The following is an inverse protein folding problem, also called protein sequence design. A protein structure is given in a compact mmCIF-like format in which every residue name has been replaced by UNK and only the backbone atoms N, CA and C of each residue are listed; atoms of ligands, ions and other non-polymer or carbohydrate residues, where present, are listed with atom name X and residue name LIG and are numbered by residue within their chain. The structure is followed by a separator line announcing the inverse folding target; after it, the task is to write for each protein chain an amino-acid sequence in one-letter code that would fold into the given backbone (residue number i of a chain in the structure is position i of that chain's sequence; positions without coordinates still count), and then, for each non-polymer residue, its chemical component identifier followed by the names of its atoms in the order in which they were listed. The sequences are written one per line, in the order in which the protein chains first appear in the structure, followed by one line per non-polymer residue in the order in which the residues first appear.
data_IF_924135017378
#
_entry.id   IF_924135017378
#
_cell.length_a   1.000
_cell.length_b   1.000
_cell.length_c   1.000
_cell.angle_alpha   90.00
_cell.angle_beta   90.00
_cell.angle_gamma   90.00
#
_symmetry.space_group_name_H-M   'P 1'
#
loop_
_entity.id
_entity.type
_entity.pdbx_description
1 polymer ?
#
# COMPACT_ATOMS: atom_id res chain seq x y z
N UNK A 1 16.97 -1.58 -5.19
CA UNK A 1 15.88 -2.37 -5.03
C UNK A 1 15.11 -2.11 -6.21
N UNK A 2 14.31 -3.55 -6.62
CA UNK A 2 13.94 -3.60 -8.03
C UNK A 2 12.36 -3.01 -7.32
N UNK A 3 11.73 -1.83 -7.89
CA UNK A 3 10.97 -1.49 -8.08
C UNK A 3 9.57 -2.17 -9.02
N UNK A 4 8.77 -2.45 -8.22
CA UNK A 4 7.75 -3.33 -8.96
C UNK A 4 7.24 -2.47 -10.26
N UNK A 5 6.74 -1.62 -10.15
CA UNK A 5 5.81 -0.46 -11.12
C UNK A 5 7.07 0.73 -11.74
N UNK A 6 6.85 1.09 -12.99
CA UNK A 6 7.57 2.37 -13.28
C UNK A 6 7.40 3.79 -12.41
N UNK A 7 8.64 4.21 -12.69
CA UNK A 7 8.15 6.01 -11.56
C UNK A 7 6.73 6.63 -11.47
N UNK A 8 6.13 6.73 -12.65
CA UNK A 8 5.11 7.64 -12.84
C UNK A 8 4.11 6.92 -13.92
N UNK A 9 2.99 7.09 -13.45
CA UNK A 9 2.02 6.25 -14.14
C UNK A 9 0.59 7.38 -14.16
N UNK A 10 0.19 8.02 -15.52
CA UNK A 10 -0.59 9.42 -15.19
C UNK A 10 -0.40 10.38 -14.53
N UNK A 11 1.10 10.54 -14.61
CA UNK A 11 1.59 11.70 -14.16
C UNK A 11 1.52 11.83 -12.74
N UNK A 12 1.14 10.09 -12.14
CA UNK A 12 1.28 10.34 -10.41
C UNK A 12 2.49 9.70 -10.15
N UNK A 13 2.86 9.99 -9.72
CA UNK A 13 4.34 8.84 -8.79
C UNK A 13 3.95 7.82 -8.17
N UNK A 14 4.78 6.56 -8.52
CA UNK A 14 4.35 5.11 -8.07
C UNK A 14 5.08 5.46 -7.02
N UNK A 15 6.59 6.28 -6.07
CA UNK A 15 7.16 6.38 -5.30
C UNK A 15 6.86 5.63 -3.97
N UNK A 16 5.19 6.59 -3.30
CA UNK A 16 4.85 6.33 -1.78
C UNK A 16 4.47 4.99 -1.78
N UNK A 17 3.59 4.19 -2.93
CA UNK A 17 3.24 2.83 -3.35
C UNK A 17 4.64 2.13 -2.64
N UNK A 18 5.65 2.13 -3.76
CA UNK A 18 6.77 1.42 -3.08
C UNK A 18 7.31 1.14 -2.25
N UNK A 19 7.79 2.94 -1.76
CA UNK A 19 7.84 2.83 -0.51
C UNK A 19 6.89 2.31 0.43
N UNK A 20 5.86 1.65 1.09
CA UNK A 20 4.93 0.85 1.26
C UNK A 20 5.29 -0.59 1.44
N UNK A 21 5.71 -0.58 0.07
CA UNK A 21 5.81 -2.38 -0.24
C UNK A 21 7.50 -2.42 0.20
N UNK A 22 8.24 -1.91 0.01
CA UNK A 22 9.92 -1.78 0.48
C UNK A 22 9.54 -1.50 2.23
N UNK A 23 8.69 -0.94 2.70
CA UNK A 23 8.44 -1.37 4.37
C UNK A 23 8.32 -2.33 4.77
N UNK A 24 7.15 -2.90 3.99
CA UNK A 24 6.80 -3.96 4.30
C UNK A 24 7.20 -5.76 4.25
N UNK A 25 8.40 -5.25 2.71
CA UNK A 25 9.25 -6.17 2.66
C UNK A 25 9.91 -6.52 3.92
N UNK A 26 11.17 -5.43 4.10
CA UNK A 26 11.82 -5.78 5.06
C UNK A 26 11.02 -5.72 6.80
N UNK A 27 9.90 -5.36 6.64
CA UNK A 27 9.46 -5.49 8.45
C UNK A 27 8.99 -6.74 8.77
N UNK A 28 8.83 -7.57 7.41
CA UNK A 28 8.44 -9.34 7.72
C UNK A 28 9.58 -10.07 6.88
N UNK A 29 10.27 -9.50 6.25
CA UNK A 29 11.53 -10.09 5.89
C UNK A 29 11.06 -11.45 4.63
N UNK A 30 10.37 -10.95 4.08
CA UNK A 30 9.45 -11.96 2.66
C UNK A 30 9.93 -10.88 1.23
N UNK A 31 9.94 -12.03 0.13
CA UNK A 31 9.46 -11.01 -0.66
C UNK A 31 9.18 -9.99 -1.68
N UNK A 32 9.67 -9.21 -2.26
CA UNK A 32 8.58 -7.60 -2.59
C UNK A 32 7.05 -8.27 -3.34
N UNK A 33 7.12 -9.57 -4.00
CA UNK A 33 5.80 -9.60 -4.73
C UNK A 33 4.82 -9.88 -3.49
N UNK A 34 5.37 -10.52 -2.80
CA UNK A 34 4.80 -11.09 -1.10
C UNK A 34 4.28 -10.57 -0.80
N UNK A 35 5.02 -9.17 -0.49
CA UNK A 35 4.83 -8.01 0.22
C UNK A 35 3.37 -7.12 -0.20
N UNK A 36 3.69 -7.08 -1.58
CA UNK A 36 3.03 -6.29 -2.29
C UNK A 36 1.39 -6.99 -2.68
N UNK A 37 1.44 -8.39 -2.52
CA UNK A 37 0.26 -9.34 -2.31
C UNK A 37 -0.61 -9.16 -1.18
N UNK A 38 0.27 -9.35 -0.26
CA UNK A 38 -0.51 -8.92 1.30
C UNK A 38 -0.91 -7.73 1.33
N UNK A 39 -0.40 -6.67 0.90
CA UNK A 39 -0.79 -5.27 0.66
C UNK A 39 -2.28 -4.65 0.18
N UNK A 40 -2.45 -5.72 -0.66
CA UNK A 40 -3.72 -5.84 -1.50
C UNK A 40 -4.86 -6.41 -1.12
N UNK A 41 -4.55 -7.33 -0.60
CA UNK A 41 -5.44 -8.32 -0.23
C UNK A 41 -5.83 -7.25 1.28
N UNK A 42 -5.39 -6.37 2.27
CA UNK A 42 -5.19 -6.26 3.45
C UNK A 42 -6.00 -4.76 2.78
N UNK A 43 -5.85 -4.26 1.67
CA UNK A 43 -6.62 -2.33 1.35
C UNK A 43 -5.22 -1.65 1.54
N UNK A 44 -4.12 -1.95 1.35
CA UNK A 44 -3.04 -1.16 2.35
C UNK A 44 -3.12 -0.56 3.71
N UNK A 45 -3.72 -1.76 4.44
CA UNK A 45 -4.07 -1.40 5.77
C UNK A 45 -2.43 -2.41 6.63
N UNK A 46 -1.48 -1.79 6.34
CA UNK A 46 -0.66 -1.94 7.57
C UNK A 46 -0.17 -2.48 9.02
N UNK A 47 -1.29 -1.80 9.04
CA UNK A 47 -1.59 -1.91 10.97
C UNK A 47 -2.21 -3.67 11.00
N UNK A 48 -3.29 -3.31 10.28
CA UNK A 48 -4.20 -4.88 10.18
C UNK A 48 -3.49 -5.71 9.92
N UNK A 49 -2.35 -5.70 8.93
CA UNK A 49 -1.76 -7.12 8.42
C UNK A 49 -0.80 -7.18 9.76
N UNK A 50 -0.21 -5.98 10.16
CA UNK A 50 1.17 -6.39 11.16
C UNK A 50 0.45 -7.11 12.21
N UNK A 51 -0.85 -6.61 12.67
CA UNK A 51 -1.69 -7.75 13.67
C UNK A 51 -2.15 -8.92 13.51
N UNK A 52 -2.42 -9.00 12.52
CA UNK A 52 -2.89 -10.36 11.51
C UNK A 52 -2.07 -11.93 11.51
N UNK A 53 -0.64 -11.10 11.01
CA UNK A 53 0.73 -11.77 11.07
C UNK A 53 1.34 -12.32 12.36
N UNK A 54 1.18 -11.46 13.07
CA UNK A 54 1.21 -11.80 15.01
C UNK A 54 0.73 -13.41 15.04
N UNK A 55 -0.12 -13.59 14.48
CA UNK A 55 -1.02 -15.15 14.12
C UNK A 55 -0.31 -16.11 13.26
N UNK A 56 0.74 -16.62 13.40
CA UNK A 56 1.48 -17.65 12.56
C UNK A 56 0.64 -18.57 11.32
N UNK A 57 -0.70 -18.92 11.77
CA UNK A 57 -1.31 -19.76 10.97
C UNK A 57 -1.92 -19.18 10.03
N UNK A 58 -2.91 -18.01 10.10
CA UNK A 58 -3.26 -17.22 8.94
C UNK A 58 -2.14 -16.41 7.92
N UNK A 59 -1.26 -16.10 8.24
CA UNK A 59 0.32 -16.05 7.50
C UNK A 59 0.90 -17.26 6.99
N UNK A 60 0.69 -18.21 7.40
CA UNK A 60 0.88 -19.35 6.52
C UNK A 60 0.14 -19.58 5.33
N UNK A 61 -1.11 -19.72 5.57
CA UNK A 61 -2.17 -19.71 4.42
C UNK A 61 -2.51 -18.54 3.60
N UNK A 62 -2.00 -17.73 3.85
CA UNK A 62 -2.15 -16.13 2.68
C UNK A 62 -0.67 -16.29 1.96
N UNK A 63 0.51 -16.87 2.82
CA UNK A 63 2.05 -16.93 2.10
C UNK A 63 1.69 -17.92 1.59
N UNK A 64 1.31 -19.36 1.12
CA UNK A 64 1.17 -20.44 0.34
C UNK A 64 0.33 -20.09 -0.49
N UNK A 65 -0.80 -19.05 -0.86
CA UNK A 65 -1.21 -18.82 -1.73
C UNK A 65 -0.61 -17.62 -2.92
N UNK A 66 0.43 -17.22 -2.44
CA UNK A 66 1.27 -16.33 -3.08
C UNK A 66 2.95 -17.17 -3.28
N UNK A 67 2.92 -17.72 -4.79
CA UNK A 67 3.79 -18.51 -4.98
C UNK A 67 5.00 -17.44 -5.04
N UNK A 68 6.16 -18.23 -4.98
CA UNK A 68 7.43 -17.57 -5.61
C UNK A 68 7.55 -17.32 -6.81
N UNK A 69 7.82 -16.22 -7.66
CA UNK A 69 8.07 -16.13 -9.30
C UNK A 69 9.24 -17.09 -9.70
N UNK A 70 8.54 -17.63 -10.50
CA UNK A 70 9.88 -18.80 -11.15
C UNK A 70 11.13 -18.13 -11.80
N UNK A 71 12.33 -18.05 -11.38
CA UNK A 71 13.61 -17.47 -11.24
C UNK A 71 13.67 -17.22 -13.25
N UNK A 72 13.06 -18.62 -14.15
CA UNK A 72 13.33 -18.70 -15.32
C UNK A 72 11.53 -19.33 -15.34
N UNK A 73 11.14 -17.72 -16.55
CA UNK A 73 9.88 -18.33 -17.18
C UNK A 73 9.73 -18.94 -18.38
N UNK A 74 9.44 -20.66 -18.01
CA UNK A 74 9.88 -21.50 -19.41
C UNK A 74 8.53 -21.68 -20.36
N UNK A 75 8.72 -20.81 -20.95
CA UNK A 75 7.82 -21.33 -22.50
C UNK A 75 8.03 -22.21 -23.13
N UNK A 76 7.06 -23.25 -23.15
CA UNK A 76 7.02 -24.43 -24.40
C UNK A 76 5.47 -24.89 -24.72
N UNK A 77 6.19 -25.61 -25.86
CA UNK A 77 4.95 -26.17 -26.36
C UNK A 77 4.29 -27.18 -25.69
N UNK A 78 3.06 -26.87 -25.10
CA UNK A 78 1.98 -27.45 -24.66
C UNK A 78 0.58 -27.84 -24.67
N UNK A 79 -0.68 -28.17 -23.77
CA UNK A 79 -1.70 -28.03 -23.95
C UNK A 79 -1.90 -26.93 -22.64
N UNK A 80 -2.83 -25.90 -23.24
CA UNK A 80 -3.28 -24.89 -22.57
C UNK A 80 -4.19 -24.99 -20.91
N UNK A 81 -4.08 -25.19 -20.37
CA UNK A 81 -5.31 -25.14 -19.33
C UNK A 81 -6.23 -24.69 -19.56
N UNK A 82 -6.33 -23.38 -19.66
CA UNK A 82 -7.52 -22.32 -20.31
C UNK A 82 -8.15 -22.84 -21.15
N UNK A 83 -7.43 -22.84 -22.89
CA UNK A 83 -8.52 -23.23 -24.01
C UNK A 83 -8.26 -24.67 -24.36
N UNK A 84 -7.52 -25.42 -23.93
CA UNK A 84 -7.02 -26.83 -24.21
C UNK A 84 -6.72 -26.98 -25.53
N UNK A 85 -6.00 -26.41 -26.35
CA UNK A 85 -5.45 -25.91 -27.57
C UNK A 85 -4.04 -26.10 -26.99
N UNK A 86 -3.53 -27.26 -27.92
CA UNK A 86 -1.93 -27.29 -28.11
C UNK A 86 -1.11 -26.58 -28.67
N UNK A 87 -0.58 -25.72 -27.91
CA UNK A 87 0.35 -23.99 -28.47
C UNK A 87 1.77 -24.20 -27.52
N UNK A 88 1.96 -22.97 -28.27
CA UNK A 88 3.46 -22.20 -27.40
C UNK A 88 2.60 -21.79 -25.79
N UNK A 89 2.94 -22.09 -24.60
CA UNK A 89 2.40 -21.68 -23.57
C UNK A 89 3.16 -21.17 -22.59
N UNK A 90 3.04 -19.90 -21.96
CA UNK A 90 4.00 -19.64 -20.56
C UNK A 90 3.82 -20.51 -19.18
N UNK A 91 4.72 -20.88 -19.01
CA UNK A 91 4.53 -21.75 -17.76
C UNK A 91 4.69 -20.72 -16.20
N UNK A 92 3.23 -20.60 -15.65
CA UNK A 92 3.30 -20.06 -14.59
C UNK A 92 3.76 -20.48 -13.39
N UNK A 93 3.83 -19.51 -12.07
CA UNK A 93 4.62 -19.66 -10.97
C UNK A 93 3.90 -21.02 -10.31
N UNK A 94 2.53 -21.30 -10.28
CA UNK A 94 2.07 -22.18 -10.05
C UNK A 94 2.08 -23.51 -11.06
N UNK A 95 3.02 -23.78 -12.57
CA UNK A 95 3.79 -24.49 -12.75
C UNK A 95 2.54 -25.14 -13.81
N UNK A 96 1.34 -24.38 -14.10
CA UNK A 96 0.42 -24.74 -14.99
C UNK A 96 1.12 -23.36 -16.25
N UNK A 97 0.48 -24.45 -17.41
CA UNK A 97 0.62 -23.96 -18.47
C UNK A 97 -0.53 -23.09 -19.27
N UNK A 98 0.04 -21.95 -19.47
CA UNK A 98 -1.31 -21.10 -20.32
C UNK A 98 -0.60 -20.28 -21.68
N UNK A 99 -1.54 -20.17 -22.81
CA UNK A 99 -1.05 -19.30 -23.62
C UNK A 99 -1.29 -18.14 -23.57
N UNK A 100 -0.21 -16.87 -24.08
CA UNK A 100 -0.24 -15.48 -23.72
C UNK A 100 -1.63 -15.12 -24.60
N UNK A 101 -2.50 -15.56 -25.21
CA UNK A 101 -3.75 -15.24 -25.25
C UNK A 101 -4.56 -15.21 -24.11
N UNK A 102 -4.61 -16.18 -23.51
CA UNK A 102 -5.52 -16.39 -22.63
C UNK A 102 -5.22 -16.09 -21.41
N UNK A 103 -4.06 -15.63 -20.93
CA UNK A 103 -3.45 -14.86 -19.68
C UNK A 103 -3.40 -13.63 -20.32
N UNK A 104 -3.89 -13.03 -21.25
CA UNK A 104 -4.09 -11.22 -21.69
C UNK A 104 -5.45 -11.28 -21.24
N UNK A 105 -6.14 -12.16 -21.66
CA UNK A 105 -7.82 -12.21 -21.97
C UNK A 105 -8.05 -12.63 -20.51
N UNK A 106 -7.69 -12.88 -19.45
CA UNK A 106 -7.82 -13.35 -18.33
C UNK A 106 -7.35 -12.05 -17.05
N UNK A 107 -6.07 -11.27 -17.48
CA UNK A 107 -6.09 -10.04 -17.08
C UNK A 107 -6.63 -9.24 -17.54
N UNK A 108 -7.32 -8.79 -18.34
CA UNK A 108 -8.57 -8.28 -18.71
C UNK A 108 -9.55 -7.96 -18.42
N UNK A 109 -10.14 -9.08 -18.03
CA UNK A 109 -11.37 -9.69 -17.35
C UNK A 109 -11.35 -8.75 -16.01
N UNK A 110 -10.27 -9.75 -15.11
CA UNK A 110 -9.84 -9.19 -13.69
C UNK A 110 -9.73 -8.03 -13.67
N UNK A 111 -9.09 -6.83 -14.82
CA UNK A 111 -9.24 -5.45 -14.77
C UNK A 111 -10.89 -4.87 -15.01
N UNK A 112 -11.39 -5.19 -15.77
CA UNK A 112 -12.47 -4.78 -15.38
C UNK A 112 -13.43 -4.82 -14.60
N UNK A 113 -13.47 -6.33 -14.00
CA UNK A 113 -13.87 -6.80 -12.77
C UNK A 113 -13.40 -5.99 -11.61
N UNK A 114 -12.20 -5.07 -11.57
CA UNK A 114 -11.81 -4.25 -10.70
C UNK A 114 -11.02 -5.14 -9.91
N UNK A 115 -10.52 -6.42 -9.80
CA UNK A 115 -9.82 -7.41 -8.67
C UNK A 115 -8.22 -7.23 -9.25
N UNK A 116 -7.83 -6.50 -7.91
CA UNK A 116 -6.63 -6.35 -7.28
C UNK A 116 -5.59 -6.81 -7.83
N UNK A 117 -6.16 -8.84 -7.55
CA UNK A 117 -5.38 -9.81 -6.70
C UNK A 117 -5.44 -10.82 -8.13
N UNK A 118 -4.61 -10.56 -9.51
CA UNK A 118 -4.75 -11.31 -9.95
C UNK A 118 -4.68 -12.99 -9.87
N UNK A 119 -5.48 -14.12 -10.21
CA UNK A 119 -5.66 -15.65 -10.20
C UNK A 119 -4.67 -16.10 -11.74
N UNK A 120 -4.71 -17.05 -10.87
CA UNK A 120 -4.31 -18.30 -12.48
C UNK A 120 -5.51 -18.21 -12.86
N UNK A 121 -4.87 -18.41 -14.54
CA UNK A 121 -6.70 -18.26 -14.93
C UNK A 121 -6.99 -19.96 -14.77
N UNK A 122 -6.50 -20.98 -14.55
CA UNK A 122 -6.73 -22.50 -14.07
C UNK A 122 -7.40 -22.26 -13.02
N UNK A 123 -9.00 -22.08 -12.61
CA UNK A 123 -10.05 -22.03 -11.57
C UNK A 123 -9.59 -22.69 -10.49
N UNK A 124 -9.05 -24.11 -10.74
CA UNK A 124 -8.76 -25.17 -9.88
C UNK A 124 -7.68 -24.91 -8.93
N UNK A 125 -6.62 -24.05 -9.22
CA UNK A 125 -5.56 -23.86 -9.26
C UNK A 125 -5.55 -23.06 -7.74
N UNK A 126 -6.26 -21.41 -7.77
CA UNK A 126 -6.68 -20.88 -6.55
C UNK A 126 -5.14 -20.20 -6.24
N UNK A 127 -4.20 -20.02 -7.11
CA UNK A 127 -2.96 -19.36 -6.63
C UNK A 127 -2.61 -18.13 -7.21
N UNK A 128 -2.03 -17.21 -6.80
CA UNK A 128 -2.10 -15.66 -7.83
C UNK A 128 -1.27 -15.90 -8.50
N UNK A 129 -0.92 -14.83 -9.55
CA UNK A 129 0.42 -14.44 -9.79
C UNK A 129 0.90 -13.55 -9.42
N UNK A 130 2.70 -13.66 -9.61
CA UNK A 130 3.02 -12.21 -9.04
C UNK A 130 3.16 -11.39 -9.54
N UNK A 131 2.92 -10.18 -9.49
CA UNK A 131 3.32 -8.95 -10.03
C UNK A 131 4.52 -8.80 -11.12
N UNK A 132 5.58 -9.21 -10.55
CA UNK A 132 6.76 -9.33 -11.09
C UNK A 132 6.71 -10.32 -12.51
N UNK A 133 6.35 -11.23 -12.13
CA UNK A 133 5.84 -12.24 -13.78
C UNK A 133 5.17 -11.68 -14.47
N UNK A 134 3.89 -11.14 -13.84
CA UNK A 134 2.89 -10.49 -14.86
C UNK A 134 3.25 -9.27 -15.57
N UNK A 135 4.01 -8.55 -15.32
CA UNK A 135 4.63 -7.51 -16.30
C UNK A 135 5.51 -8.63 -17.08
N UNK A 136 6.46 -9.22 -17.37
CA UNK A 136 6.58 -10.01 -18.20
C UNK A 136 5.79 -10.83 -19.19
N UNK A 137 4.97 -11.10 -18.76
CA UNK A 137 3.89 -11.96 -19.06
C UNK A 137 3.00 -11.52 -20.16
N UNK A 138 2.42 -10.04 -19.73
CA UNK A 138 1.48 -9.47 -20.31
C UNK A 138 1.73 -8.41 -21.18
N UNK A 139 0.62 -7.70 -22.19
CA UNK A 139 1.11 -6.91 -23.15
C UNK A 139 1.14 -5.04 -22.54
N UNK A 140 2.16 -5.08 -22.82
CA UNK A 140 2.44 -3.40 -22.49
C UNK A 140 1.32 -2.50 -21.97
N UNK A 141 0.44 -2.76 -22.51
CA UNK A 141 -1.31 -2.04 -22.83
C UNK A 141 -2.20 -1.90 -21.22
N UNK A 142 -1.91 -3.72 -21.06
CA UNK A 142 -2.47 -4.72 -19.81
C UNK A 142 -1.63 -4.24 -18.46
N UNK A 143 -0.22 -3.90 -18.84
CA UNK A 143 0.44 -3.08 -17.76
C UNK A 143 0.06 -2.31 -17.00
N UNK A 144 -0.41 -1.31 -18.28
CA UNK A 144 -0.16 0.44 -17.57
C UNK A 144 -1.46 0.43 -17.14
N UNK A 145 -2.91 -0.44 -17.39
CA UNK A 145 -4.03 -0.70 -17.11
C UNK A 145 -4.07 -1.01 -15.69
N UNK A 146 -3.49 -2.45 -15.75
CA UNK A 146 -3.36 -2.88 -13.87
C UNK A 146 -2.61 -1.91 -13.15
N UNK A 147 -1.32 -1.14 -13.81
CA UNK A 147 -0.68 -0.30 -12.74
C UNK A 147 -2.15 0.63 -12.45
N UNK A 148 -2.71 1.18 -13.16
CA UNK A 148 -3.42 2.52 -13.12
C UNK A 148 -5.05 2.22 -12.20
N UNK A 149 -5.32 0.71 -12.38
CA UNK A 149 -6.08 0.24 -11.41
C UNK A 149 -5.62 0.32 -9.82
N UNK A 150 -4.37 -0.43 -9.59
CA UNK A 150 -3.65 -0.55 -8.47
C UNK A 150 -3.66 0.84 -8.10
N UNK A 151 -3.23 1.79 -8.37
CA UNK A 151 -2.91 2.95 -8.49
C UNK A 151 -3.59 3.81 -7.60
N UNK A 152 -4.78 3.72 -8.24
CA UNK A 152 -6.21 4.35 -7.90
C UNK A 152 -7.07 3.59 -6.78
N UNK A 153 -7.02 2.31 -6.48
CA UNK A 153 -7.02 1.57 -4.93
C UNK A 153 -6.53 2.21 -4.13
N UNK A 154 -4.90 2.30 -4.57
CA UNK A 154 -3.79 2.81 -2.94
C UNK A 154 -4.35 3.86 -2.62
N UNK A 155 -4.65 4.86 -4.02
CA UNK A 155 -5.24 6.26 -3.64
C UNK A 155 -6.41 6.79 -3.14
N UNK A 156 -7.03 5.94 -3.02
CA UNK A 156 -8.66 5.42 -2.67
C UNK A 156 -8.30 5.25 -1.13
N UNK A 157 -7.67 4.13 -0.90
CA UNK A 157 -7.54 3.89 0.16
C UNK A 157 -6.34 4.42 1.66
N UNK A 158 -5.76 5.32 0.67
CA UNK A 158 -4.94 6.24 1.44
C UNK A 158 -5.03 7.78 1.38
N UNK A 159 -6.09 8.00 0.75
CA UNK A 159 -6.72 8.90 0.88
C UNK A 159 -8.09 9.27 1.74
N UNK A 160 -7.44 9.04 3.25
CA UNK A 160 -8.44 9.57 4.11
C UNK A 160 -7.62 9.37 5.63
N UNK A 161 -7.30 10.72 6.24
CA UNK A 161 -6.72 12.20 5.14
C UNK A 161 -5.23 11.96 6.14
N UNK A 162 -4.38 12.75 5.40
CA UNK A 162 -2.95 12.95 6.17
C UNK A 162 -3.51 13.65 6.91
N UNK A 163 -3.15 13.33 7.95
CA UNK A 163 -3.51 14.02 9.97
C UNK A 163 -3.03 15.21 9.99
N UNK A 164 -3.87 16.58 9.60
CA UNK A 164 -3.45 17.88 9.68
C UNK A 164 -2.24 17.78 10.38
N UNK A 165 -1.35 18.78 9.90
CA UNK A 165 0.07 18.96 10.64
C UNK A 165 -0.99 19.74 12.28
N UNK A 166 -1.88 20.45 12.54
CA UNK A 166 -2.35 20.71 13.62
C UNK A 166 -2.92 19.79 14.80
N UNK A 167 -3.05 18.60 14.19
CA UNK A 167 -3.14 17.47 14.91
C UNK A 167 -1.77 16.64 15.50
N UNK A 168 -0.71 16.85 14.31
CA UNK A 168 0.45 16.42 15.04
C UNK A 168 1.17 17.86 16.46
N UNK A 169 0.80 19.15 16.26
CA UNK A 169 0.79 19.45 16.92
C UNK A 169 -0.14 19.50 18.11
N UNK A 170 -1.48 19.39 17.90
CA UNK A 170 -2.09 19.27 19.79
C UNK A 170 -1.55 18.13 20.25
N UNK A 171 -1.25 16.86 19.26
CA UNK A 171 -0.87 15.10 20.27
C UNK A 171 1.02 15.95 20.80
N UNK A 172 1.56 16.72 20.19
CA UNK A 172 2.54 17.28 20.48
C UNK A 172 2.73 18.46 21.57
N UNK A 173 1.52 19.10 21.39
CA UNK A 173 1.41 19.87 22.44
C UNK A 173 0.47 19.72 24.00
N UNK A 174 -0.10 18.25 23.74
CA UNK A 174 -0.68 17.23 24.54
C UNK A 174 0.61 16.57 25.83
N UNK A 175 0.99 16.15 24.84
CA UNK A 175 2.64 15.43 25.48
C UNK A 175 3.33 16.76 25.84
N UNK A 176 3.88 17.72 25.24
CA UNK A 176 4.79 18.63 26.22
C UNK A 176 4.12 19.02 27.27
N UNK A 177 2.35 19.09 27.64
CA UNK A 177 1.59 19.83 28.72
C UNK A 177 1.53 18.60 29.92
N UNK A 178 1.35 17.61 29.35
CA UNK A 178 1.38 16.28 30.48
C UNK A 178 2.64 15.96 30.89
N UNK A 179 4.01 16.24 30.18
CA UNK A 179 4.97 16.36 30.54
C UNK A 179 6.19 17.52 30.97
N UNK A 180 4.78 19.03 31.35
CA UNK A 180 5.41 19.89 31.67
C UNK A 180 6.51 20.12 32.82
N UNK A 181 6.33 19.59 33.68
CA UNK A 181 7.92 19.57 34.72
C UNK A 181 8.80 19.13 33.85
N UNK A 182 9.10 18.10 33.75
CA UNK A 182 10.44 17.44 32.85
C UNK A 182 10.91 18.83 32.09
N UNK A 183 10.36 19.46 31.34
CA UNK A 183 10.66 19.85 30.46
C UNK A 183 11.14 21.06 30.85
N UNK A 184 10.30 21.71 32.01
CA UNK A 184 11.13 22.60 32.68
C UNK A 184 12.10 22.67 33.19
N UNK A 185 12.67 21.28 33.96
CA UNK A 185 13.75 20.78 34.92
C UNK A 185 14.60 20.75 33.42
N UNK A 186 14.77 20.33 32.07
CA UNK A 186 15.45 20.29 30.99
C UNK A 186 15.61 21.48 29.80
N UNK A 187 15.06 22.63 30.42
CA UNK A 187 15.72 23.86 29.57
C UNK A 187 14.96 23.67 27.99
N UNK A 188 14.05 23.14 27.72
CA UNK A 188 13.61 22.60 26.13
C UNK A 188 12.82 23.71 26.01
N UNK A 189 13.35 25.40 25.97
CA UNK A 189 12.03 26.55 25.75
C UNK A 189 12.21 26.84 24.38
N UNK A 190 13.40 26.41 23.99
CA UNK A 190 13.89 26.44 22.10
C UNK A 190 13.17 26.68 21.03
N UNK A 191 12.84 24.69 21.09
CA UNK A 191 12.24 24.57 20.85
C UNK A 191 9.95 24.68 20.19
N UNK A 192 9.93 25.16 21.36
CA UNK A 192 8.84 25.87 21.58
C UNK A 192 8.09 27.21 20.62
N UNK A 193 9.40 27.96 20.75
CA UNK A 193 9.49 29.47 20.34
C UNK A 193 9.52 29.11 18.64
N UNK A 194 10.05 28.15 18.02
CA UNK A 194 9.90 27.86 16.77
C UNK A 194 9.04 27.65 16.41
N UNK A 195 8.12 26.52 16.91
CA UNK A 195 7.06 26.21 16.40
C UNK A 195 5.71 27.08 16.42
N UNK A 196 5.77 28.18 17.71
CA UNK A 196 5.26 29.48 17.81
C UNK A 196 5.34 30.40 16.68
N UNK A 197 6.33 30.49 16.66
CA UNK A 197 6.76 31.38 15.12
C UNK A 197 6.47 30.69 13.87
N UNK A 198 6.54 29.81 13.59
CA UNK A 198 6.19 29.03 12.22
C UNK A 198 4.13 28.80 12.13
N UNK A 199 3.92 29.03 13.09
CA UNK A 199 1.95 28.78 13.29
C UNK A 199 1.81 30.48 13.53
N UNK A 200 2.23 31.20 13.92
CA UNK A 200 2.03 32.72 13.79
C UNK A 200 2.19 33.49 12.37
N UNK A 201 2.84 32.85 11.12
CA UNK A 201 3.08 33.31 10.30
C UNK A 201 2.20 32.48 9.01
N UNK A 202 2.08 31.18 9.80
CA UNK A 202 0.65 30.26 9.26
C UNK A 202 -0.61 31.11 8.99
N UNK A 203 -0.81 31.78 10.64
CA UNK A 203 -2.19 32.35 10.69
C UNK A 203 -2.27 33.63 9.82
N UNK A 204 -1.44 34.58 9.58
CA UNK A 204 -0.81 35.72 8.80
C UNK A 204 -1.46 35.36 7.70
N UNK A 205 -1.35 34.10 6.67
CA UNK A 205 -1.32 34.01 5.33
C UNK A 205 -2.62 33.04 5.16
N UNK A 206 -3.16 33.11 6.42
CA UNK A 206 -4.89 31.57 6.35
C UNK A 206 -5.69 32.14 7.15
N UNK A 207 -6.07 33.40 7.41
CA UNK A 207 -7.11 33.62 8.25
C UNK A 207 -8.25 33.63 8.28
N UNK A 208 -9.36 32.72 7.09
CA UNK A 208 -10.45 32.84 7.21
C UNK A 208 -10.63 30.70 7.65
N UNK A 209 -9.80 30.12 7.67
CA UNK A 209 -9.24 28.64 8.03
C UNK A 209 -8.85 28.69 9.09
N UNK A 210 -8.74 29.56 10.02
CA UNK A 210 -7.57 29.61 11.35
C UNK A 210 -8.98 29.64 12.00
N UNK A 211 -9.83 30.66 11.86
CA UNK A 211 -10.83 31.21 13.23
C UNK A 211 -12.08 29.71 13.28
N UNK A 212 -12.33 28.75 12.55
CA UNK A 212 -13.51 27.91 12.20
C UNK A 212 -12.41 26.52 12.28
N UNK A 213 -11.41 26.66 12.67
CA UNK A 213 -10.63 25.03 13.21
C UNK A 213 -10.10 25.76 14.76
N UNK A 214 -9.79 27.21 15.05
CA UNK A 214 -9.50 26.97 16.69
C UNK A 214 -11.00 26.85 17.66
N UNK A 215 -12.31 26.84 17.06
CA UNK A 215 -13.08 26.69 17.55
C UNK A 215 -12.92 25.21 18.15
N UNK A 216 -12.40 24.32 17.09
CA UNK A 216 -12.41 22.79 16.96
C UNK A 216 -11.39 22.59 18.36
N UNK A 217 -10.15 22.82 18.17
CA UNK A 217 -9.27 22.99 19.13
C UNK A 217 -9.79 23.20 20.52
N UNK A 218 -10.38 24.33 20.75
CA UNK A 218 -10.95 24.58 21.99
C UNK A 218 -11.89 24.11 23.12
N UNK A 219 -12.77 23.24 21.93
CA UNK A 219 -13.24 22.03 22.52
C UNK A 219 -12.46 20.85 22.96
N UNK A 220 -11.54 20.20 22.32
CA UNK A 220 -10.74 19.74 22.72
C UNK A 220 -9.66 19.84 23.89
N UNK A 221 -9.44 21.15 24.31
CA UNK A 221 -9.12 21.44 24.98
C UNK A 221 -9.66 21.59 26.11
N UNK A 222 -11.03 21.67 26.39
CA UNK A 222 -12.31 22.19 26.95
C UNK A 222 -12.59 20.73 27.32
N UNK A 223 -12.83 19.99 26.87
CA UNK A 223 -13.25 18.36 27.12
C UNK A 223 -12.40 17.70 28.15
N UNK A 224 -10.85 17.99 27.75
CA UNK A 224 -10.05 17.46 28.61
C UNK A 224 -9.97 17.93 30.43
N UNK A 225 -11.23 18.66 30.61
CA UNK A 225 -11.27 19.16 31.43
C UNK A 225 -12.12 18.64 32.94
N UNK A 226 -13.08 17.52 32.16
CA UNK A 226 -13.64 16.83 33.21
C UNK A 226 -13.30 15.11 33.77
N UNK A 227 -12.09 14.82 33.54
CA UNK A 227 -11.61 13.74 34.44
C UNK A 227 -9.92 14.41 34.95
N UNK A 228 -10.36 14.51 36.10
CA UNK A 228 -9.60 14.63 37.31
C UNK A 228 -10.04 15.81 38.43
#
# INVERSE_FOLDING_TARGET
MADIFRDNVGGISTAPMNESIARTTNLLGIGVDRAFFLLLQYRWNEDQLRRDLSCLEKAAILLNRSIEPLLESQSRNGTCVRCLEYTWCERLSCHDLVCRQCIDDHVQEQIIARTLTISCPNELCGCYLNPSSLEELISVELRHDYTQVVMDDFIAQTRFPRRHPIEYIGQGLGFLWNNKKKFFDCGVIAAGAVGALKLNNWRKENPRTWASKMESVLLILSSGSSVF
#
